data_IF_605565955329
#
_entry.id   IF_605565955329
#
_cell.length_a   1.000
_cell.length_b   1.000
_cell.length_c   1.000
_cell.angle_alpha   90.00
_cell.angle_beta   90.00
_cell.angle_gamma   90.00
#
_symmetry.space_group_name_H-M   'P 1'
#
loop_
_entity.id
_entity.type
_entity.pdbx_description
1 polymer ?
#
# COMPACT_ATOMS: atom_id res chain seq x y z
N UNK A 1 -7.51 5.62 12.35
CA UNK A 1 -8.71 5.06 12.03
C UNK A 1 -8.91 4.04 10.42
N UNK A 2 -9.85 3.36 10.90
CA UNK A 2 -10.18 2.28 9.77
C UNK A 2 -11.66 2.92 8.93
N UNK A 3 -11.94 2.78 7.97
CA UNK A 3 -12.85 2.79 6.89
C UNK A 3 -12.63 1.57 5.66
N UNK A 4 -13.83 0.69 5.70
CA UNK A 4 -13.78 -0.42 4.69
C UNK A 4 -15.26 -0.36 4.11
N UNK A 5 -15.39 -0.51 3.14
CA UNK A 5 -16.10 -0.95 1.98
C UNK A 5 -16.20 -2.37 1.54
N UNK A 6 -16.89 -3.13 1.88
CA UNK A 6 -17.19 -4.97 1.61
C UNK A 6 -17.81 -5.11 0.74
N UNK A 7 -19.10 -3.94 -0.01
CA UNK A 7 -19.35 -3.97 -1.09
C UNK A 7 -18.09 -3.42 -2.79
N UNK A 8 -17.77 -2.92 -2.04
CA UNK A 8 -16.55 -2.22 -2.93
C UNK A 8 -14.82 -2.56 -2.70
N UNK A 9 -14.86 -3.66 -1.59
CA UNK A 9 -13.54 -4.10 -1.67
C UNK A 9 -12.80 -2.97 -1.42
N UNK A 10 -12.63 -1.83 -1.08
CA UNK A 10 -11.59 -0.93 -0.28
C UNK A 10 -12.09 -0.20 1.15
N UNK A 11 -10.79 -0.15 1.07
CA UNK A 11 -10.22 0.23 2.73
C UNK A 11 -9.85 1.33 2.49
N UNK A 12 -9.74 2.76 3.57
CA UNK A 12 -9.34 3.90 3.62
C UNK A 12 -8.58 3.70 5.28
N UNK A 13 -7.41 3.28 5.59
CA UNK A 13 -6.52 3.24 6.58
C UNK A 13 -5.72 4.48 7.17
N UNK A 14 -5.46 4.97 8.09
CA UNK A 14 -5.28 5.81 8.78
C UNK A 14 -4.28 5.21 9.80
N UNK A 15 -2.92 5.71 9.90
CA UNK A 15 -1.62 5.54 10.45
C UNK A 15 -1.19 6.40 10.93
N UNK A 16 -1.03 6.53 12.35
CA UNK A 16 -0.15 7.66 13.15
C UNK A 16 1.18 6.91 13.39
N UNK A 17 2.42 7.72 14.17
CA UNK A 17 3.27 7.36 14.56
C UNK A 17 3.91 6.65 13.61
N UNK A 18 4.18 6.83 11.69
CA UNK A 18 4.84 5.41 11.77
C UNK A 18 6.02 5.24 11.61
N UNK A 19 6.35 3.81 12.25
CA UNK A 19 7.72 3.22 12.49
C UNK A 19 8.95 3.49 11.43
N UNK A 20 8.29 3.57 10.00
CA UNK A 20 8.75 3.77 9.12
C UNK A 20 9.16 5.18 8.74
N UNK A 21 8.63 6.15 9.29
CA UNK A 21 8.63 7.47 9.03
C UNK A 21 9.86 7.89 10.28
N UNK A 22 9.67 7.16 11.37
CA UNK A 22 10.37 7.20 12.84
C UNK A 22 12.12 6.79 12.08
N UNK A 23 12.03 5.89 11.43
CA UNK A 23 13.58 5.09 10.80
C UNK A 23 13.81 6.29 9.87
N UNK A 24 13.10 6.58 9.04
CA UNK A 24 13.81 7.43 7.99
C UNK A 24 14.42 8.54 8.69
N UNK A 25 13.76 9.13 9.69
CA UNK A 25 14.27 10.25 10.57
C UNK A 25 15.62 9.99 11.06
N UNK A 26 15.60 8.99 11.55
CA UNK A 26 16.66 8.20 12.35
C UNK A 26 18.02 7.61 11.61
N UNK A 27 17.67 7.39 10.61
CA UNK A 27 18.87 6.82 9.84
C UNK A 27 19.04 7.34 7.87
N UNK A 28 18.23 8.73 7.93
CA UNK A 28 18.17 9.18 7.12
C UNK A 28 16.98 8.94 5.27
N UNK A 29 16.76 9.80 4.78
CA UNK A 29 16.13 9.64 3.67
C UNK A 29 16.74 8.37 2.62
N UNK A 30 15.37 7.53 2.68
CA UNK A 30 15.67 6.51 1.67
C UNK A 30 15.75 7.03 0.08
N UNK A 31 15.30 7.96 -0.32
CA UNK A 31 14.69 8.82 -1.71
C UNK A 31 15.46 10.09 -1.61
N UNK A 32 15.76 10.75 -2.62
CA UNK A 32 16.25 12.07 -2.70
C UNK A 32 15.38 12.96 -2.91
N UNK A 33 14.18 12.66 -3.20
CA UNK A 33 12.88 13.44 -3.73
C UNK A 33 11.94 13.43 -2.48
N UNK A 34 11.14 14.10 -2.16
CA UNK A 34 10.15 14.13 -1.35
C UNK A 34 9.11 13.28 -1.53
N UNK A 35 8.49 11.85 -1.13
CA UNK A 35 7.79 11.12 -1.48
C UNK A 35 6.91 10.22 -0.04
N UNK A 36 6.30 9.67 -0.48
CA UNK A 36 5.72 8.42 0.42
C UNK A 36 6.35 7.20 0.27
N UNK A 37 6.64 6.93 2.35
CA UNK A 37 7.70 6.13 2.20
C UNK A 37 7.23 5.43 3.05
N UNK A 38 6.14 4.68 3.58
CA UNK A 38 5.51 3.45 3.87
C UNK A 38 5.34 2.36 3.19
N UNK A 39 6.19 1.93 2.54
CA UNK A 39 6.56 0.75 1.61
C UNK A 39 6.19 -0.62 2.54
N UNK A 40 6.83 -1.12 3.17
CA UNK A 40 6.42 -1.98 3.86
C UNK A 40 4.68 -2.17 4.33
N UNK A 41 4.37 -1.36 5.08
CA UNK A 41 2.83 -0.88 5.00
C UNK A 41 1.98 -1.18 4.05
N UNK A 42 2.47 -0.37 3.34
CA UNK A 42 1.81 -0.73 1.33
C UNK A 42 1.84 -2.19 0.97
N UNK A 43 2.98 -3.24 1.17
CA UNK A 43 2.54 -4.22 0.92
C UNK A 43 2.25 -5.41 1.91
N UNK A 44 2.02 -5.28 3.01
CA UNK A 44 1.13 -5.73 4.40
C UNK A 44 -0.16 -5.18 3.85
N UNK A 45 -0.47 -4.03 4.16
CA UNK A 45 -1.97 -3.95 3.80
C UNK A 45 -2.58 -4.70 2.27
N UNK A 46 -1.60 -4.44 1.47
CA UNK A 46 -2.20 -5.32 0.02
C UNK A 46 -2.31 -6.55 0.17
N UNK A 47 -1.70 -7.18 0.81
CA UNK A 47 -1.51 -8.32 1.38
C UNK A 47 -2.36 -9.44 1.97
N UNK A 48 -2.49 -8.15 3.24
CA UNK A 48 -3.41 -9.02 4.64
C UNK A 48 -4.77 -8.83 3.79
N UNK A 49 -5.26 -7.72 2.66
CA UNK A 49 -6.92 -7.16 2.44
C UNK A 49 -6.87 -8.10 1.22
N UNK A 50 -6.11 -8.82 0.78
CA UNK A 50 -6.05 -9.54 -0.29
C UNK A 50 -6.52 -11.20 -0.12
N UNK A 51 -6.36 -11.37 1.44
CA UNK A 51 -6.68 -12.42 2.11
C UNK A 51 -8.25 -12.41 2.53
N UNK A 52 -8.46 -11.05 2.66
CA UNK A 52 -9.82 -11.11 3.50
C UNK A 52 -10.71 -10.76 2.51
N UNK A 53 -10.77 -9.94 1.43
CA UNK A 53 -11.25 -9.88 -0.12
C UNK A 53 -11.46 -10.88 -0.99
N UNK A 54 -10.14 -11.82 -0.84
CA UNK A 54 -10.06 -13.43 -1.48
C UNK A 54 -9.98 -12.26 -2.75
N UNK A 55 -9.27 -11.57 -2.98
CA UNK A 55 -9.47 -10.76 -4.50
C UNK A 55 -7.71 -10.36 -4.42
N UNK A 56 -7.37 -9.97 -5.37
CA UNK A 56 -5.51 -9.12 -5.52
C UNK A 56 -5.94 -7.67 -5.14
N UNK A 57 -5.24 -7.48 -4.27
CA UNK A 57 -5.81 -5.74 -3.57
C UNK A 57 -4.50 -5.08 -4.12
N UNK A 58 -4.36 -3.90 -4.25
CA UNK A 58 -3.64 -2.68 -4.58
C UNK A 58 -3.69 -1.84 -3.20
N UNK A 59 -2.65 -1.31 -2.96
CA UNK A 59 -2.73 -0.38 -1.89
C UNK A 59 -1.56 0.62 -2.02
N UNK A 60 -2.29 2.33 -1.80
CA UNK A 60 -1.53 2.73 -2.13
C UNK A 60 -1.52 4.18 -1.07
N UNK A 61 -0.14 4.72 -0.34
CA UNK A 61 -0.35 5.52 0.39
C UNK A 61 -0.25 6.79 -0.17
N UNK A 62 -1.37 7.53 0.05
CA UNK A 62 -2.09 8.53 -0.35
C UNK A 62 -1.26 9.97 0.15
N UNK A 63 -1.26 9.78 1.56
CA UNK A 63 -0.62 10.67 2.98
C UNK A 63 0.85 9.98 3.54
N UNK A 64 1.76 10.83 3.79
CA UNK A 64 2.34 10.40 4.55
C UNK A 64 3.04 11.18 5.90
N UNK A 65 3.51 11.03 6.77
CA UNK A 65 3.72 11.78 7.97
C UNK A 65 5.65 12.70 7.76
N UNK A 66 5.97 11.91 6.64
CA UNK A 66 7.81 12.16 6.08
C UNK A 66 7.70 13.40 5.30
N UNK A 67 6.47 13.75 4.92
CA UNK A 67 6.34 14.91 3.85
C UNK A 67 5.32 15.95 5.03
N UNK A 68 5.75 15.98 6.20
CA UNK A 68 4.82 17.05 7.15
C UNK A 68 3.44 16.62 7.20
N UNK A 69 3.02 15.51 7.24
CA UNK A 69 1.55 15.79 7.16
C UNK A 69 1.18 15.31 9.01
N UNK A 70 0.06 14.94 9.52
CA UNK A 70 -0.08 14.50 10.91
C UNK A 70 -0.63 13.19 10.96
N UNK A 71 -0.73 12.48 9.30
CA UNK A 71 -0.81 10.83 9.47
C UNK A 71 -0.52 10.32 8.60
N UNK A 72 -0.30 8.91 8.37
CA UNK A 72 0.28 8.56 6.97
C UNK A 72 -1.45 7.41 6.67
N UNK A 73 -1.85 8.42 5.21
CA UNK A 73 -3.16 7.60 4.60
C UNK A 73 -2.78 6.53 3.77
N UNK A 74 -3.44 5.56 3.79
CA UNK A 74 -3.59 4.47 2.81
C UNK A 74 -4.45 4.09 2.86
N UNK A 75 -4.93 4.16 0.90
CA UNK A 75 -5.95 3.53 0.20
C UNK A 75 -6.22 2.13 -0.75
N UNK A 76 -6.56 1.09 -0.26
CA UNK A 76 -6.81 -0.15 -0.70
C UNK A 76 -7.94 -0.03 -1.68
N UNK A 77 -7.85 -0.97 -2.83
CA UNK A 77 -8.36 -0.99 -4.41
C UNK A 77 -8.31 -2.98 -4.69
N UNK A 78 -9.31 -3.26 -5.51
CA UNK A 78 -9.19 -4.54 -6.23
C UNK A 78 -8.68 -4.14 -7.29
N UNK A 79 -7.72 -4.96 -7.55
CA UNK A 79 -6.82 -5.15 -9.01
C UNK A 79 -7.64 -4.45 -10.02
N UNK A 80 -7.58 -4.03 -11.07
CA UNK A 80 -8.48 -4.11 -12.10
C UNK A 80 -7.85 -5.46 -13.34
N UNK A 81 -9.44 -5.93 -13.29
CA UNK A 81 -8.94 -7.51 -14.41
C UNK A 81 -8.07 -7.42 -15.16
N UNK A 82 -8.24 -6.35 -16.16
CA UNK A 82 -6.96 -5.92 -17.23
C UNK A 82 -5.78 -6.44 -16.86
N UNK A 83 -5.74 -5.67 -15.82
CA UNK A 83 -4.17 -5.46 -14.96
C UNK A 83 -3.61 -6.97 -14.80
N UNK A 84 -4.92 -7.70 -14.06
CA UNK A 84 -4.63 -9.04 -13.02
C UNK A 84 -4.52 -10.02 -14.09
N UNK A 85 -4.94 -10.10 -15.29
CA UNK A 85 -4.16 -10.82 -16.53
C UNK A 85 -2.97 -10.44 -16.96
N UNK A 86 -2.29 -9.33 -16.96
CA UNK A 86 -1.18 -9.69 -17.86
C UNK A 86 0.20 -9.67 -16.77
N UNK A 87 -0.17 -9.88 -15.13
CA UNK A 87 0.57 -10.22 -13.91
C UNK A 87 0.41 -12.28 -14.20
N UNK A 88 -0.60 -12.55 -14.61
CA UNK A 88 -0.70 -13.99 -14.48
C UNK A 88 -0.30 -14.36 -16.23
N UNK A 89 -0.14 -13.93 -17.04
CA UNK A 89 0.81 -14.01 -18.45
C UNK A 89 2.35 -13.82 -17.85
N UNK A 90 2.52 -12.84 -17.32
CA UNK A 90 4.27 -12.83 -17.33
C UNK A 90 4.46 -13.90 -16.13
N UNK A 91 3.77 -13.82 -15.17
CA UNK A 91 4.81 -14.85 -13.95
C UNK A 91 4.41 -16.57 -14.74
N UNK A 92 3.78 -16.74 -15.83
CA UNK A 92 3.68 -17.84 -16.77
C UNK A 92 4.95 -17.90 -17.70
N UNK A 93 5.73 -16.99 -18.39
CA UNK A 93 6.67 -16.49 -19.03
C UNK A 93 8.12 -16.71 -18.31
N UNK A 94 7.71 -16.77 -17.23
CA UNK A 94 9.55 -16.57 -16.25
C UNK A 94 9.52 -17.73 -15.67
N UNK A 95 8.74 -18.88 -16.00
CA UNK A 95 9.01 -20.44 -15.75
C UNK A 95 9.03 -21.32 -16.78
N UNK A 96 9.42 -20.96 -18.26
CA UNK A 96 10.01 -21.37 -19.12
C UNK A 96 11.61 -21.05 -19.25
#
# INVERSE_FOLDING_TARGET
>A
MVSVSLTRNRAKIRCYDSFQVAVTHEYGQLYRSPQVICDLLRGFFAAYLSVIFEKEIICEEMVCQSTGAGYCEFLTLPLPKKLSLRRKTRAQRIKQ
#
